data_IF_384229146355
#
_entry.id   IF_384229146355
#
_cell.length_a   1.000
_cell.length_b   1.000
_cell.length_c   1.000
_cell.angle_alpha   90.00
_cell.angle_beta   90.00
_cell.angle_gamma   90.00
#
_symmetry.space_group_name_H-M   'P 1'
#
loop_
_entity.id
_entity.type
_entity.pdbx_description
1 polymer ?
#
# COMPACT_ATOMS: atom_id res chain seq x y z
N UNK A 1 32.41 4.03 -24.06
CA UNK A 1 33.31 5.28 -24.84
C UNK A 1 33.70 5.07 -26.14
N UNK A 2 33.42 5.88 -27.29
CA UNK A 2 33.54 4.99 -28.50
C UNK A 2 34.45 5.30 -28.86
N UNK A 3 35.72 4.83 -29.36
CA UNK A 3 36.60 5.11 -30.15
C UNK A 3 36.66 5.16 -31.83
N UNK A 4 36.79 5.80 -32.77
CA UNK A 4 36.46 5.96 -33.59
C UNK A 4 37.29 7.00 -34.40
N UNK A 5 38.84 5.86 -34.71
CA UNK A 5 39.18 6.77 -36.09
C UNK A 5 40.62 5.50 -36.26
N UNK A 6 40.75 4.85 -36.81
CA UNK A 6 42.09 4.30 -37.51
C UNK A 6 41.90 4.00 -38.87
N UNK A 7 41.87 4.89 -40.19
CA UNK A 7 41.77 4.45 -41.17
C UNK A 7 43.11 4.21 -41.54
N UNK A 8 43.71 3.61 -41.93
CA UNK A 8 45.15 3.54 -42.57
C UNK A 8 45.38 2.11 -43.12
N UNK A 9 45.75 2.02 -44.48
CA UNK A 9 45.93 0.86 -45.16
C UNK A 9 44.99 0.70 -45.69
N UNK A 10 45.00 0.99 -46.69
CA UNK A 10 45.01 0.18 -48.08
C UNK A 10 45.50 0.98 -49.45
N UNK A 11 46.81 1.28 -49.51
CA UNK A 11 47.18 1.51 -50.99
C UNK A 11 48.12 0.53 -51.57
N UNK A 12 47.15 -0.11 -52.55
CA UNK A 12 47.44 -1.30 -53.10
C UNK A 12 48.48 -0.90 -54.56
N UNK A 13 49.93 -1.16 -54.26
CA UNK A 13 50.21 -0.96 -55.10
C UNK A 13 50.10 -1.84 -56.63
N UNK A 14 49.69 -0.61 -57.84
CA UNK A 14 49.81 -0.97 -59.25
C UNK A 14 50.87 -1.56 -60.03
N UNK A 15 50.86 -3.32 -60.39
CA UNK A 15 51.78 -3.34 -61.30
C UNK A 15 51.79 -2.96 -63.14
N UNK A 16 52.50 -2.09 -63.41
CA UNK A 16 52.37 -1.65 -64.56
C UNK A 16 52.39 -2.21 -65.70
N UNK A 17 51.83 -2.18 -66.74
CA UNK A 17 52.02 -3.24 -68.28
C UNK A 17 51.98 -2.27 -68.87
N UNK A 18 52.94 -1.66 -70.03
CA UNK A 18 53.24 -0.86 -71.34
C UNK A 18 51.73 -1.32 -72.13
N UNK A 19 51.09 -0.39 -73.19
CA UNK A 19 51.23 -0.42 -74.70
C UNK A 19 50.79 1.05 -75.49
N UNK A 20 51.65 1.64 -75.43
CA UNK A 20 51.69 2.72 -76.86
C UNK A 20 51.05 3.02 -77.33
N UNK A 21 51.17 4.42 -78.11
CA UNK A 21 50.94 4.97 -79.44
C UNK A 21 50.00 6.00 -79.74
N UNK A 22 50.41 7.31 -79.19
CA UNK A 22 49.21 8.41 -79.75
C UNK A 22 49.64 9.94 -79.50
N UNK A 23 50.58 10.48 -79.64
CA UNK A 23 51.11 11.72 -79.81
C UNK A 23 49.76 12.47 -80.76
N UNK A 24 49.18 13.17 -79.76
CA UNK A 24 49.08 14.83 -80.38
C UNK A 24 48.79 16.07 -79.60
N UNK A 25 48.67 16.82 -79.14
CA UNK A 25 48.50 17.92 -78.61
C UNK A 25 48.48 18.58 -77.14
N UNK A 26 49.78 18.71 -76.79
CA UNK A 26 50.46 19.56 -75.40
C UNK A 26 48.71 21.18 -75.80
N UNK A 27 48.48 20.63 -74.50
CA UNK A 27 48.48 22.49 -74.09
C UNK A 27 46.83 22.21 -73.06
N UNK A 28 45.79 21.35 -73.40
CA UNK A 28 44.80 21.47 -72.69
C UNK A 28 44.54 20.15 -71.20
N UNK A 29 45.07 19.38 -71.15
CA UNK A 29 45.24 17.99 -70.38
C UNK A 29 45.43 18.61 -69.04
N UNK A 30 46.24 19.71 -68.46
CA UNK A 30 46.45 19.99 -67.39
C UNK A 30 45.73 20.63 -66.59
N UNK A 31 44.78 21.47 -67.13
CA UNK A 31 43.68 21.86 -66.51
C UNK A 31 42.18 21.11 -66.03
N UNK A 32 42.38 19.88 -66.50
CA UNK A 32 41.29 19.24 -66.11
C UNK A 32 41.06 18.60 -64.89
N UNK A 33 42.52 18.55 -65.11
CA UNK A 33 43.39 17.54 -63.47
C UNK A 33 43.29 18.37 -62.25
N UNK A 34 43.47 19.83 -62.66
CA UNK A 34 43.65 20.43 -61.36
C UNK A 34 41.94 20.78 -60.72
N UNK A 35 41.08 20.85 -61.70
CA UNK A 35 39.98 20.96 -61.34
C UNK A 35 39.55 19.45 -60.62
N UNK A 36 39.76 18.24 -61.11
CA UNK A 36 38.90 16.90 -60.26
C UNK A 36 39.68 17.23 -58.94
N UNK A 37 41.03 17.66 -58.95
CA UNK A 37 42.03 17.93 -57.40
C UNK A 37 41.13 18.45 -56.52
N UNK A 38 40.75 19.77 -57.18
CA UNK A 38 40.10 20.91 -56.14
C UNK A 38 38.67 20.34 -55.46
N UNK A 39 37.50 19.46 -56.15
CA UNK A 39 36.60 19.03 -55.72
C UNK A 39 36.96 17.92 -55.01
N UNK A 40 37.54 17.23 -55.26
CA UNK A 40 38.34 15.82 -54.13
C UNK A 40 38.86 16.77 -52.63
N UNK A 41 39.81 17.57 -52.91
CA UNK A 41 40.36 18.76 -51.93
C UNK A 41 39.34 19.08 -50.99
N UNK A 42 38.18 19.79 -51.61
CA UNK A 42 36.97 20.59 -51.03
C UNK A 42 36.20 19.22 -50.13
N UNK A 43 36.45 17.99 -50.42
CA UNK A 43 35.76 17.21 -49.57
C UNK A 43 36.60 16.77 -48.49
N UNK A 44 37.89 16.95 -48.58
CA UNK A 44 38.26 16.14 -47.97
C UNK A 44 39.24 17.36 -46.91
N UNK A 45 39.18 18.71 -47.33
CA UNK A 45 39.79 20.09 -46.70
C UNK A 45 38.62 19.93 -45.25
N UNK A 46 39.27 20.00 -44.18
CA UNK A 46 38.48 20.51 -42.79
C UNK A 46 38.04 21.97 -43.02
N UNK A 47 36.93 21.77 -42.53
CA UNK A 47 36.35 22.69 -42.22
C UNK A 47 36.81 24.06 -41.34
N UNK A 48 37.32 23.50 -39.79
CA UNK A 48 37.60 24.49 -39.04
C UNK A 48 39.29 23.46 -38.26
N UNK A 49 40.42 23.97 -38.38
CA UNK A 49 41.54 24.27 -38.50
C UNK A 49 41.56 24.23 -36.75
N UNK A 50 41.80 23.52 -35.69
CA UNK A 50 41.92 24.43 -34.17
C UNK A 50 43.54 23.76 -34.05
N UNK A 51 44.25 25.02 -33.80
CA UNK A 51 45.76 24.86 -33.07
C UNK A 51 45.70 25.35 -31.66
N UNK A 52 46.23 24.09 -30.60
CA UNK A 52 46.18 24.23 -29.15
C UNK A 52 47.73 24.39 -28.58
N UNK A 53 48.22 25.88 -28.29
CA UNK A 53 49.01 26.64 -27.88
C UNK A 53 49.42 25.80 -25.80
N UNK A 54 50.03 25.50 -25.75
CA UNK A 54 51.06 24.41 -24.37
C UNK A 54 51.57 24.92 -24.28
N UNK A 55 52.77 25.44 -22.95
CA UNK A 55 53.65 24.97 -22.38
C UNK A 55 54.45 23.85 -22.09
N UNK A 56 55.61 23.62 -22.63
CA UNK A 56 56.07 22.12 -22.57
C UNK A 56 55.68 21.39 -20.88
N UNK A 57 56.14 22.09 -19.97
CA UNK A 57 55.93 22.06 -18.53
C UNK A 57 54.57 21.61 -18.49
N UNK A 58 53.31 22.07 -19.07
CA UNK A 58 51.85 21.37 -18.99
C UNK A 58 51.98 20.04 -19.58
N UNK A 59 52.38 20.42 -20.74
CA UNK A 59 52.39 18.74 -21.53
C UNK A 59 52.98 17.68 -20.47
N UNK A 60 54.30 17.54 -20.03
CA UNK A 60 54.77 17.08 -19.08
C UNK A 60 53.63 16.24 -18.31
N UNK A 61 53.24 17.80 -17.29
CA UNK A 61 52.69 17.06 -15.75
C UNK A 61 51.27 16.56 -16.47
N UNK A 62 50.34 17.04 -17.41
CA UNK A 62 49.28 15.88 -17.78
C UNK A 62 49.78 15.04 -18.19
N UNK A 63 50.68 14.81 -18.66
CA UNK A 63 51.09 13.31 -19.59
C UNK A 63 51.32 12.37 -18.34
N UNK A 64 52.11 13.26 -17.14
CA UNK A 64 52.14 12.38 -15.58
C UNK A 64 50.96 11.77 -14.79
N UNK A 65 49.94 12.61 -14.98
CA UNK A 65 48.39 12.44 -14.43
C UNK A 65 47.42 11.66 -15.55
N UNK A 66 47.89 11.24 -16.53
CA UNK A 66 46.90 10.46 -16.91
C UNK A 66 47.03 8.97 -16.74
N UNK A 67 45.28 9.03 -16.40
CA UNK A 67 44.60 7.73 -15.66
C UNK A 67 45.34 6.35 -16.89
N UNK A 68 45.27 5.27 -15.77
CA UNK A 68 46.41 3.88 -16.41
C UNK A 68 44.84 3.34 -17.83
N UNK A 69 45.29 4.26 -18.97
CA UNK A 69 44.88 3.59 -19.84
C UNK A 69 45.43 2.98 -20.89
N UNK A 70 45.73 2.43 -21.69
CA UNK A 70 46.59 1.88 -22.97
C UNK A 70 47.80 2.36 -23.77
N UNK A 71 48.05 3.57 -23.44
CA UNK A 71 49.09 4.26 -24.14
C UNK A 71 49.60 5.15 -23.01
N UNK A 72 50.31 4.74 -21.69
CA UNK A 72 50.99 5.17 -20.97
C UNK A 72 52.75 5.50 -21.99
N UNK A 73 52.68 6.52 -22.11
CA UNK A 73 53.89 7.38 -22.97
C UNK A 73 55.19 7.14 -21.93
N UNK A 74 56.51 7.28 -22.03
CA UNK A 74 57.53 7.17 -21.15
C UNK A 74 58.11 8.94 -21.34
N UNK A 75 58.40 8.95 -20.22
CA UNK A 75 58.72 10.73 -19.65
C UNK A 75 59.66 10.88 -21.09
N UNK A 76 60.87 9.54 -21.46
CA UNK A 76 62.26 10.43 -22.40
C UNK A 76 60.77 10.24 -23.72
N UNK A 77 60.27 9.40 -24.37
CA UNK A 77 59.54 9.42 -25.40
C UNK A 77 58.76 10.70 -25.76
N UNK A 78 58.64 11.33 -24.50
CA UNK A 78 57.42 12.99 -24.74
C UNK A 78 58.15 13.82 -25.05
N UNK A 79 59.34 13.81 -23.96
CA UNK A 79 60.63 15.10 -24.56
C UNK A 79 60.99 14.59 -25.56
N UNK A 80 61.65 13.59 -26.01
CA UNK A 80 61.70 13.51 -27.07
C UNK A 80 60.80 14.33 -28.68
N UNK A 81 59.58 13.57 -28.64
CA UNK A 81 58.42 14.01 -29.08
C UNK A 81 58.62 15.26 -29.13
N UNK A 82 58.43 16.17 -28.49
CA UNK A 82 58.61 17.80 -28.23
C UNK A 82 59.81 18.52 -28.46
N UNK A 83 60.44 18.04 -28.56
CA UNK A 83 61.93 18.25 -29.66
C UNK A 83 61.93 18.27 -30.88
N UNK A 84 61.64 17.53 -31.42
CA UNK A 84 61.00 16.95 -32.53
C UNK A 84 59.99 17.95 -33.51
N UNK A 85 59.05 18.48 -32.55
CA UNK A 85 57.76 19.18 -32.56
C UNK A 85 58.30 20.98 -33.08
N UNK A 86 59.30 21.06 -31.50
CA UNK A 86 59.65 22.14 -31.83
C UNK A 86 60.99 22.50 -32.88
N UNK A 87 61.71 21.73 -33.14
CA UNK A 87 62.68 21.44 -34.24
C UNK A 87 62.11 21.76 -35.72
N UNK A 88 61.04 21.04 -35.75
CA UNK A 88 60.35 21.32 -37.20
C UNK A 88 59.21 22.41 -37.08
N UNK A 89 58.94 22.92 -36.23
CA UNK A 89 58.05 24.24 -36.30
C UNK A 89 59.11 25.49 -36.49
N UNK A 90 60.36 25.60 -35.89
CA UNK A 90 61.27 26.55 -36.36
C UNK A 90 61.89 26.28 -38.15
N UNK A 91 61.44 25.74 -39.14
CA UNK A 91 61.75 25.57 -40.45
C UNK A 91 60.68 26.46 -41.22
N UNK A 92 60.09 27.77 -40.60
CA UNK A 92 59.21 28.43 -41.59
C UNK A 92 58.31 27.91 -42.44
N UNK A 93 58.17 26.78 -42.61
CA UNK A 93 56.77 25.57 -43.02
C UNK A 93 56.27 25.07 -42.09
N UNK A 94 55.28 25.36 -41.11
CA UNK A 94 54.35 25.28 -40.40
C UNK A 94 53.30 24.49 -40.92
N UNK A 95 52.52 23.48 -40.11
CA UNK A 95 51.25 22.89 -41.35
C UNK A 95 50.79 23.81 -41.21
N UNK A 96 50.16 25.25 -40.53
CA UNK A 96 49.27 26.20 -39.92
C UNK A 96 49.42 27.55 -41.23
N UNK A 97 50.72 27.31 -41.85
CA UNK A 97 51.04 28.52 -43.10
C UNK A 97 50.01 27.49 -44.15
N UNK A 98 50.23 26.19 -44.33
CA UNK A 98 49.35 25.47 -45.80
C UNK A 98 47.74 25.61 -45.46
N UNK A 99 47.64 25.95 -44.20
CA UNK A 99 45.91 26.13 -43.86
C UNK A 99 45.28 27.53 -44.33
N UNK A 100 46.42 28.48 -43.77
CA UNK A 100 46.49 30.20 -43.96
C UNK A 100 46.87 30.24 -45.84
N UNK A 101 47.19 29.55 -46.34
CA UNK A 101 47.00 29.51 -48.13
C UNK A 101 46.12 29.19 -48.97
N UNK A 102 45.31 28.36 -47.75
CA UNK A 102 44.51 27.80 -48.47
C UNK A 102 42.74 28.49 -47.62
N UNK A 103 43.17 29.51 -47.51
CA UNK A 103 41.93 30.58 -46.73
C UNK A 103 41.21 30.05 -45.57
N UNK A 104 42.03 28.73 -44.52
CA UNK A 104 40.98 28.69 -43.62
C UNK A 104 41.78 28.45 -42.41
N UNK A 105 41.48 29.59 -42.15
CA UNK A 105 42.36 30.01 -40.81
C UNK A 105 42.07 29.35 -39.54
N UNK A 106 43.02 28.76 -38.55
CA UNK A 106 43.73 28.04 -37.81
C UNK A 106 43.12 28.85 -36.64
N UNK A 107 42.29 28.38 -35.20
CA UNK A 107 42.04 28.84 -34.35
C UNK A 107 42.83 28.34 -33.14
N UNK A 108 43.93 29.25 -32.78
CA UNK A 108 45.07 29.59 -31.83
C UNK A 108 44.28 29.75 -30.36
N UNK A 109 44.22 28.31 -29.63
CA UNK A 109 43.75 27.98 -28.12
C UNK A 109 44.44 28.04 -27.49
N UNK A 110 45.11 28.91 -26.43
CA UNK A 110 45.84 28.90 -25.64
C UNK A 110 45.19 28.46 -24.18
N UNK A 111 46.40 27.36 -24.12
CA UNK A 111 46.19 26.18 -23.24
C UNK A 111 46.91 26.88 -21.92
N UNK A 112 46.84 27.87 -21.17
CA UNK A 112 47.86 28.40 -20.10
C UNK A 112 46.94 27.53 -18.21
N UNK A 113 45.63 27.23 -18.56
CA UNK A 113 45.15 26.92 -17.19
C UNK A 113 45.47 25.47 -16.72
N UNK A 114 46.27 24.96 -15.71
CA UNK A 114 47.19 24.22 -14.95
C UNK A 114 45.97 23.14 -14.35
N UNK A 115 44.76 23.89 -13.84
CA UNK A 115 43.70 23.33 -12.75
C UNK A 115 42.24 22.53 -13.38
N UNK A 116 41.90 23.15 -15.25
CA UNK A 116 41.12 22.03 -15.56
C UNK A 116 41.64 20.72 -16.50
N UNK A 117 41.88 19.70 -16.17
CA UNK A 117 42.09 18.24 -16.76
C UNK A 117 41.21 18.23 -18.17
N UNK A 118 39.89 18.43 -17.90
CA UNK A 118 38.80 19.08 -18.50
C UNK A 118 38.36 19.51 -19.94
N UNK A 119 39.54 20.36 -19.69
CA UNK A 119 39.43 21.25 -20.78
C UNK A 119 38.31 22.66 -21.24
N UNK A 120 37.63 22.38 -20.33
CA UNK A 120 36.47 23.22 -20.90
C UNK A 120 36.18 24.89 -21.35
N UNK A 121 37.22 25.36 -21.04
CA UNK A 121 37.52 26.59 -21.13
C UNK A 121 37.93 26.80 -23.17
N UNK A 122 39.24 25.80 -23.51
CA UNK A 122 39.56 25.33 -25.00
C UNK A 122 37.79 25.03 -25.31
N UNK A 123 37.60 23.92 -24.78
CA UNK A 123 36.51 23.04 -25.28
C UNK A 123 35.06 24.35 -25.60
N UNK A 124 34.96 25.25 -24.60
CA UNK A 124 33.86 25.74 -25.17
C UNK A 124 34.03 27.01 -25.94
N UNK A 125 35.62 27.57 -26.23
CA UNK A 125 36.26 28.30 -27.43
C UNK A 125 35.41 27.82 -29.00
N UNK A 126 36.25 26.32 -28.63
CA UNK A 126 35.99 25.64 -29.76
C UNK A 126 34.86 25.59 -30.56
N UNK A 127 33.91 25.05 -29.33
CA UNK A 127 31.94 25.07 -29.90
C UNK A 127 31.69 26.00 -30.35
N UNK A 128 31.80 27.09 -29.65
CA UNK A 128 31.46 28.40 -30.02
C UNK A 128 31.60 28.73 -31.94
N UNK A 129 33.00 28.39 -32.32
CA UNK A 129 33.25 28.46 -33.64
C UNK A 129 32.55 26.74 -34.24
N UNK A 130 32.25 26.16 -33.34
CA UNK A 130 31.93 25.29 -34.43
C UNK A 130 30.02 24.87 -34.49
N UNK A 131 29.51 26.06 -33.63
CA UNK A 131 28.38 26.19 -33.92
C UNK A 131 27.71 25.32 -32.96
N UNK A 132 26.02 25.28 -33.05
CA UNK A 132 25.19 24.10 -32.52
C UNK A 132 25.04 22.82 -32.82
N UNK A 133 25.50 21.87 -32.17
CA UNK A 133 25.39 20.45 -32.67
C UNK A 133 24.31 19.80 -33.46
N UNK A 134 24.90 19.79 -34.57
CA UNK A 134 23.69 18.96 -35.75
C UNK A 134 22.69 18.42 -35.29
N UNK A 135 21.37 18.73 -35.44
CA UNK A 135 20.39 17.90 -34.90
C UNK A 135 19.66 17.13 -35.54
N UNK A 136 20.33 16.07 -35.32
CA UNK A 136 19.57 15.10 -36.33
C UNK A 136 17.97 14.71 -36.30
N UNK A 137 17.60 15.17 -37.42
CA UNK A 137 16.13 15.05 -37.69
C UNK A 137 15.26 13.43 -37.61
N UNK A 138 15.88 12.83 -38.09
CA UNK A 138 15.89 11.53 -37.88
C UNK A 138 15.98 10.89 -36.98
N UNK A 139 17.29 11.15 -35.69
CA UNK A 139 16.87 10.82 -33.68
C UNK A 139 15.65 11.18 -33.37
N UNK A 140 15.41 12.19 -33.84
CA UNK A 140 14.35 13.19 -33.02
C UNK A 140 12.44 12.28 -33.17
N UNK A 141 12.47 12.20 -34.32
CA UNK A 141 11.35 11.05 -34.92
C UNK A 141 11.54 10.04 -33.92
N UNK A 142 12.12 9.06 -33.80
CA UNK A 142 12.37 7.89 -33.47
C UNK A 142 12.24 8.16 -31.76
N UNK A 143 12.80 9.12 -31.25
CA UNK A 143 12.32 9.31 -29.85
C UNK A 143 11.15 9.95 -28.99
N UNK A 144 10.52 11.03 -30.09
CA UNK A 144 8.94 11.17 -29.85
C UNK A 144 7.82 9.83 -30.16
N UNK A 145 8.33 9.10 -31.24
CA UNK A 145 7.65 7.64 -31.29
C UNK A 145 7.66 6.82 -30.10
N UNK A 146 9.03 6.30 -29.17
CA UNK A 146 9.03 6.04 -27.99
C UNK A 146 8.36 6.61 -27.22
N UNK A 147 8.55 7.59 -27.20
CA UNK A 147 7.71 8.76 -25.44
C UNK A 147 6.51 8.55 -25.44
N UNK A 148 5.50 8.77 -26.82
CA UNK A 148 4.46 8.88 -27.37
C UNK A 148 4.01 7.28 -26.97
N UNK A 149 5.35 6.31 -26.97
CA UNK A 149 3.98 4.90 -27.12
C UNK A 149 4.23 4.29 -25.40
N UNK A 150 5.31 4.65 -24.61
CA UNK A 150 5.97 5.01 -23.37
C UNK A 150 4.39 5.50 -22.37
N UNK A 151 4.27 6.67 -23.49
CA UNK A 151 3.10 7.56 -21.97
C UNK A 151 1.63 6.97 -22.59
N UNK A 152 1.43 6.27 -23.81
CA UNK A 152 0.20 5.30 -24.16
C UNK A 152 0.34 4.09 -23.12
N UNK A 153 1.17 3.50 -23.00
CA UNK A 153 1.62 2.28 -21.90
C UNK A 153 1.63 2.81 -20.45
N UNK A 154 1.66 3.77 -20.04
CA UNK A 154 1.58 3.99 -18.79
C UNK A 154 0.09 4.41 -18.57
N UNK A 155 -0.30 5.19 -19.47
CA UNK A 155 -2.23 5.28 -19.58
C UNK A 155 -2.67 4.43 -19.05
N UNK A 156 -2.32 3.49 -20.20
CA UNK A 156 -3.16 2.17 -19.92
C UNK A 156 -2.43 1.00 -18.97
N UNK A 157 -1.35 1.30 -18.22
CA UNK A 157 -1.53 0.92 -16.66
C UNK A 157 -1.71 1.49 -15.72
N UNK A 158 -2.12 2.46 -15.63
CA UNK A 158 -2.76 3.32 -14.70
C UNK A 158 -4.44 3.04 -15.00
N UNK A 159 -4.78 3.26 -16.22
CA UNK A 159 -6.28 2.58 -16.23
C UNK A 159 -6.92 1.43 -16.03
N UNK A 160 -5.26 0.36 -15.88
CA UNK A 160 -6.33 -1.04 -15.42
C UNK A 160 -6.07 -0.83 -14.00
N UNK A 161 -5.02 0.11 -12.82
CA UNK A 161 -4.43 -0.10 -11.84
C UNK A 161 -5.68 0.94 -11.31
N UNK A 162 -6.14 1.83 -11.93
CA UNK A 162 -7.75 2.55 -11.57
C UNK A 162 -8.91 1.50 -11.30
N UNK A 163 -9.21 1.03 -12.36
CA UNK A 163 -10.33 -0.04 -11.96
C UNK A 163 -10.18 -0.92 -10.94
N UNK A 164 -8.57 -1.56 -11.23
CA UNK A 164 -9.02 -2.38 -10.66
C UNK A 164 -8.92 -2.10 -8.33
N UNK A 165 -8.60 -0.48 -8.70
CA UNK A 165 -8.81 -0.14 -7.25
C UNK A 165 -10.31 -0.07 -7.13
N UNK A 166 -10.67 0.50 -8.11
CA UNK A 166 -12.34 0.38 -7.82
C UNK A 166 -13.36 -0.88 -7.33
N UNK A 167 -12.71 -1.68 -8.06
CA UNK A 167 -13.13 -3.45 -7.89
C UNK A 167 -13.03 -3.44 -6.75
N UNK A 168 -11.62 -3.47 -6.04
CA UNK A 168 -11.49 -4.32 -4.61
C UNK A 168 -12.18 -2.75 -3.98
N UNK A 169 -12.47 -1.77 -4.28
CA UNK A 169 -13.15 -0.83 -3.50
C UNK A 169 -14.82 -1.59 -3.30
N UNK A 170 -14.90 -1.72 -4.03
CA UNK A 170 -16.74 -2.24 -4.44
C UNK A 170 -16.84 -3.43 -3.70
N UNK A 171 -16.12 -4.60 -4.09
CA UNK A 171 -16.16 -5.83 -2.64
C UNK A 171 -15.50 -5.26 -1.36
N UNK A 172 -14.97 -4.50 -0.93
CA UNK A 172 -14.84 -4.11 0.42
C UNK A 172 -15.79 -3.29 1.02
N UNK A 173 -17.18 -2.86 -0.39
CA UNK A 173 -18.16 -2.21 0.50
C UNK A 173 -19.51 -3.34 0.39
N UNK A 174 -19.31 -4.36 -0.67
CA UNK A 174 -20.03 -5.21 -0.48
C UNK A 174 -19.71 -6.14 0.61
N UNK A 175 -18.66 -6.36 0.70
CA UNK A 175 -18.37 -7.36 2.13
C UNK A 175 -18.85 -6.43 3.50
N UNK A 176 -18.80 -5.23 3.68
CA UNK A 176 -19.35 -4.52 4.58
C UNK A 176 -20.56 -4.41 4.90
N UNK A 177 -21.00 -3.97 3.89
CA UNK A 177 -22.72 -4.52 3.93
C UNK A 177 -23.35 -5.65 4.19
N UNK A 178 -22.77 -6.87 3.67
CA UNK A 178 -23.32 -8.29 3.76
C UNK A 178 -22.53 -8.36 5.75
N UNK A 179 -21.41 -7.81 5.54
CA UNK A 179 -21.67 -7.98 7.47
C UNK A 179 -22.45 -7.30 7.76
N UNK A 180 -22.66 -6.08 7.77
CA UNK A 180 -23.57 -5.12 8.65
C UNK A 180 -24.86 -5.82 8.43
N UNK A 181 -25.29 -6.24 7.53
CA UNK A 181 -26.96 -7.09 7.71
C UNK A 181 -26.88 -8.14 8.40
N UNK A 182 -25.96 -9.03 8.01
CA UNK A 182 -25.51 -10.28 8.87
C UNK A 182 -25.63 -10.30 10.41
N UNK A 183 -25.04 -8.79 11.46
CA UNK A 183 -25.00 -8.29 12.74
C UNK A 183 -26.26 -7.98 12.77
N UNK A 184 -26.91 -7.03 11.67
CA UNK A 184 -28.06 -6.34 11.96
C UNK A 184 -28.97 -7.55 12.12
N UNK A 185 -29.63 -8.30 11.46
CA UNK A 185 -30.25 -9.39 12.11
C UNK A 185 -30.24 -10.29 13.07
N UNK A 186 -28.87 -10.82 13.53
CA UNK A 186 -28.40 -11.52 14.49
C UNK A 186 -28.56 -10.76 15.66
N UNK A 187 -28.34 -9.53 15.93
CA UNK A 187 -29.09 -7.99 16.59
C UNK A 187 -30.58 -8.31 16.70
N UNK A 188 -31.19 -8.21 16.13
CA UNK A 188 -32.78 -8.08 15.93
C UNK A 188 -33.25 -9.60 16.92
N UNK A 189 -32.72 -10.94 15.95
CA UNK A 189 -32.79 -11.81 17.51
C UNK A 189 -32.55 -11.94 18.02
N UNK A 190 -31.41 -11.28 18.86
CA UNK A 190 -31.16 -11.37 19.94
C UNK A 190 -31.95 -10.21 21.08
N UNK A 191 -32.37 -9.24 20.64
CA UNK A 191 -33.14 -8.36 21.31
C UNK A 191 -34.28 -9.53 21.54
N UNK A 192 -35.31 -9.87 20.67
CA UNK A 192 -36.34 -10.38 20.73
C UNK A 192 -36.05 -11.79 21.33
N UNK A 193 -35.27 -12.26 21.89
CA UNK A 193 -34.51 -13.28 22.58
C UNK A 193 -34.63 -12.37 24.23
N UNK A 194 -34.42 -11.71 24.07
CA UNK A 194 -34.30 -10.45 25.44
C UNK A 194 -35.31 -10.69 26.32
N UNK A 195 -36.28 -9.78 25.08
CA UNK A 195 -37.63 -8.96 25.16
C UNK A 195 -38.31 -10.37 25.68
N UNK A 196 -38.25 -11.75 25.11
CA UNK A 196 -39.12 -12.55 25.71
C UNK A 196 -39.00 -13.12 27.03
N UNK A 197 -37.62 -13.31 27.17
CA UNK A 197 -36.97 -14.34 28.24
C UNK A 197 -37.46 -13.04 29.54
N UNK A 198 -37.53 -11.53 29.40
CA UNK A 198 -37.74 -10.70 30.26
C UNK A 198 -39.71 -10.64 30.38
N UNK A 199 -39.87 -10.97 29.63
CA UNK A 199 -41.49 -11.00 29.69
C UNK A 199 -41.12 -12.45 30.02
N UNK A 200 -41.12 -13.17 30.23
CA UNK A 200 -41.18 -15.01 30.86
C UNK A 200 -41.06 -14.83 32.68
N UNK A 201 -40.12 -13.60 32.46
CA UNK A 201 -39.23 -13.14 33.89
C UNK A 201 -40.48 -12.62 34.69
N UNK A 202 -41.36 -11.57 34.13
CA UNK A 202 -42.14 -10.65 34.67
C UNK A 202 -43.52 -11.64 34.72
N UNK A 203 -43.89 -12.74 33.78
CA UNK A 203 -44.95 -13.64 34.15
C UNK A 203 -45.48 -14.28 35.28
N UNK A 204 -44.98 -14.67 36.04
CA UNK A 204 -45.02 -15.24 37.76
C UNK A 204 -45.66 -14.31 38.52
N UNK A 205 -44.89 -13.08 38.17
CA UNK A 205 -45.26 -11.79 39.17
C UNK A 205 -46.86 -10.97 38.10
N UNK A 206 -46.63 -11.15 37.16
CA UNK A 206 -47.60 -10.77 36.27
C UNK A 206 -49.23 -11.80 36.93
N UNK A 207 -48.71 -12.81 36.92
CA UNK A 207 -50.05 -14.05 37.17
C UNK A 207 -50.28 -14.07 38.67
N UNK A 208 -49.55 -13.84 39.30
CA UNK A 208 -49.88 -13.21 40.69
C UNK A 208 -50.58 -12.46 41.32
N UNK A 209 -50.53 -11.57 40.62
CA UNK A 209 -51.28 -10.02 40.47
C UNK A 209 -52.20 -10.26 40.14
N UNK A 210 -52.95 -10.77 38.98
CA UNK A 210 -53.99 -10.86 38.17
C UNK A 210 -54.70 -12.21 39.00
N UNK A 211 -54.10 -13.11 39.60
CA UNK A 211 -55.30 -13.96 39.98
C UNK A 211 -55.51 -13.75 41.73
N UNK A 212 -54.27 -13.03 42.24
CA UNK A 212 -54.67 -12.53 43.77
C UNK A 212 -54.88 -11.51 43.79
N UNK A 213 -54.68 -10.30 43.74
CA UNK A 213 -54.49 -8.99 43.66
C UNK A 213 -55.38 -7.91 42.91
N UNK A 214 -55.45 -8.13 41.77
CA UNK A 214 -56.55 -7.35 40.82
C UNK A 214 -58.35 -8.07 41.36
N UNK A 215 -58.62 -9.20 41.21
CA UNK A 215 -60.14 -9.32 41.70
C UNK A 215 -60.64 -8.71 42.71
N UNK A 216 -60.11 -8.41 44.02
CA UNK A 216 -60.38 -7.55 44.51
C UNK A 216 -60.16 -6.34 44.44
N UNK A 217 -58.63 -5.83 43.94
CA UNK A 217 -58.95 -4.63 43.90
C UNK A 217 -59.61 -3.73 42.82
N UNK A 218 -59.97 -4.65 41.63
CA UNK A 218 -59.99 -3.92 40.47
C UNK A 218 -61.93 -3.23 41.18
N UNK A 219 -62.56 -4.32 41.22
CA UNK A 219 -63.93 -3.75 42.14
C UNK A 219 -63.67 -2.41 43.36
N UNK A 220 -63.16 -2.46 43.92
CA UNK A 220 -62.71 -1.93 45.14
C UNK A 220 -62.48 -0.36 44.27
N UNK A 221 -61.48 -0.16 43.27
CA UNK A 221 -61.18 0.86 42.57
C UNK A 221 -62.21 1.65 41.93
N UNK A 222 -62.81 0.54 41.24
CA UNK A 222 -64.45 0.90 40.39
C UNK A 222 -65.60 1.36 41.56
N UNK A 223 -65.40 0.83 42.69
CA UNK A 223 -66.48 1.83 43.72
C UNK A 223 -66.23 3.36 43.95
N UNK A 224 -64.42 3.01 44.37
CA UNK A 224 -64.16 4.76 44.80
C UNK A 224 -64.31 5.35 43.43
N UNK A 225 -63.85 5.26 42.36
CA UNK A 225 -64.12 5.76 40.45
C UNK A 225 -65.79 6.16 40.90
N UNK A 226 -66.24 5.31 41.59
CA UNK A 226 -67.86 6.00 41.31
C UNK A 226 -68.43 6.75 42.43
N UNK A 227 -68.67 6.70 43.90
CA UNK A 227 -68.46 7.62 44.92
C UNK A 227 -67.84 8.84 44.74
N UNK A 228 -66.40 8.97 44.39
CA UNK A 228 -65.33 10.30 44.28
C UNK A 228 -65.45 10.10 45.65
N UNK A 229 -65.57 9.85 46.54
CA UNK A 229 -65.07 10.34 48.52
C UNK A 229 -64.06 11.09 48.27
N UNK A 230 -64.12 12.12 49.36
CA UNK A 230 -62.97 13.01 49.87
C UNK A 230 -61.64 12.53 50.00
N UNK A 231 -61.46 11.35 50.14
CA UNK A 231 -60.41 10.64 50.68
C UNK A 231 -60.48 9.17 49.98
N UNK A 232 -60.05 9.11 48.26
CA UNK A 232 -59.83 7.54 47.46
C UNK A 232 -58.96 6.57 48.41
N UNK A 233 -57.86 7.17 49.10
CA UNK A 233 -57.30 5.97 49.81
C UNK A 233 -57.67 5.23 51.24
N UNK A 234 -58.00 6.35 52.01
CA UNK A 234 -59.11 5.76 53.41
C UNK A 234 -60.42 4.86 53.13
N UNK A 235 -61.08 5.53 52.00
CA UNK A 235 -62.60 4.59 51.62
C UNK A 235 -61.60 3.23 50.86
N UNK A 236 -60.94 3.07 49.94
CA UNK A 236 -60.44 1.84 49.16
C UNK A 236 -60.17 0.81 50.67
N UNK A 237 -58.73 1.60 51.79
CA UNK A 237 -58.66 0.37 52.42
C UNK A 237 -59.52 0.03 53.90
N UNK A 238 -60.78 0.81 53.61
CA UNK A 238 -61.92 0.16 54.30
C UNK A 238 -62.92 -0.83 53.47
N UNK A 239 -63.03 -0.54 52.55
CA UNK A 239 -63.46 -1.40 51.28
C UNK A 239 -62.76 -2.73 51.31
N UNK A 240 -61.50 -2.90 51.06
CA UNK A 240 -60.14 -3.60 51.16
C UNK A 240 -60.35 -4.81 52.72
N UNK A 241 -60.59 -3.50 53.82
CA UNK A 241 -61.08 -4.79 55.26
C UNK A 241 -62.14 -5.27 55.11
N UNK A 242 -63.51 -4.52 54.61
CA UNK A 242 -64.63 -5.49 54.82
C UNK A 242 -64.42 -6.53 53.83
N UNK A 243 -63.81 -6.64 52.90
CA UNK A 243 -64.05 -7.97 51.87
C UNK A 243 -63.05 -8.92 52.30
N UNK A 244 -62.18 -8.27 53.33
CA UNK A 244 -61.31 -10.21 54.09
C UNK A 244 -61.51 -9.48 55.55
N UNK A 245 -62.77 -9.67 56.32
CA UNK A 245 -62.63 -9.48 57.36
C UNK A 245 -61.86 -10.26 58.65
N UNK A 246 -61.25 -11.00 58.53
CA UNK A 246 -60.56 -12.06 58.85
C UNK A 246 -59.07 -11.61 59.53
N UNK A 247 -58.69 -11.23 58.55
CA UNK A 247 -57.47 -10.51 58.52
C UNK A 247 -56.23 -11.60 58.29
N UNK A 248 -56.16 -12.53 58.68
CA UNK A 248 -55.44 -13.68 58.78
C UNK A 248 -54.74 -14.66 57.76
N UNK A 249 -54.97 -13.55 56.56
CA UNK A 249 -53.96 -14.19 56.00
C UNK A 249 -52.85 -12.81 55.44
N UNK A 250 -52.84 -12.25 56.64
CA UNK A 250 -51.27 -11.66 56.59
C UNK A 250 -50.73 -12.64 57.84
N UNK A 251 -50.90 -13.08 58.78
CA UNK A 251 -50.47 -13.93 59.54
C UNK A 251 -49.28 -15.33 58.84
N UNK A 252 -47.90 -14.97 59.56
CA UNK A 252 -46.96 -15.89 58.53
C UNK A 252 -47.54 -17.30 59.30
N UNK A 253 -47.45 -18.37 58.44
CA UNK A 253 -47.75 -19.35 58.09
C UNK A 253 -49.03 -19.50 57.49
N UNK A 254 -50.21 -18.63 57.04
CA UNK A 254 -51.45 -18.57 56.94
C UNK A 254 -51.50 -19.49 55.57
N UNK A 255 -52.04 -20.45 55.10
CA UNK A 255 -52.43 -20.94 53.84
C UNK A 255 -54.00 -21.06 53.83
N UNK A 256 -54.31 -20.43 52.82
CA UNK A 256 -55.68 -20.60 52.62
C UNK A 256 -56.50 -21.97 52.08
N UNK A 257 -55.86 -22.74 51.71
CA UNK A 257 -56.38 -23.76 51.13
C UNK A 257 -56.22 -25.00 52.42
N UNK A 258 -54.75 -25.14 53.43
CA UNK A 258 -55.23 -25.47 54.33
C UNK A 258 -56.27 -25.24 55.35
N UNK A 259 -56.61 -23.77 55.59
CA UNK A 259 -57.34 -23.66 56.05
C UNK A 259 -59.15 -24.32 55.84
N UNK A 260 -59.03 -24.35 54.38
CA UNK A 260 -60.12 -24.73 53.92
C UNK A 260 -60.44 -26.43 53.75
N UNK A 261 -59.31 -26.80 54.27
CA UNK A 261 -58.67 -28.06 53.89
C UNK A 261 -59.59 -28.39 55.39
N UNK A 262 -58.65 -27.69 56.11
CA UNK A 262 -59.15 -27.69 57.65
C UNK A 262 -60.60 -27.75 58.08
N UNK A 263 -61.27 -27.07 57.17
CA UNK A 263 -62.94 -26.53 57.28
C UNK A 263 -63.44 -27.95 56.90
N UNK A 264 -63.31 -28.47 55.68
CA UNK A 264 -63.79 -29.11 55.04
C UNK A 264 -63.70 -30.87 56.44
N UNK A 265 -62.23 -31.12 56.35
CA UNK A 265 -62.35 -31.76 57.94
C UNK A 265 -62.88 -31.93 59.13
N UNK A 266 -63.22 -30.34 59.63
CA UNK A 266 -63.46 -30.60 60.80
C UNK A 266 -65.46 -30.92 60.35
N UNK A 267 -65.61 -30.11 59.01
CA UNK A 267 -67.18 -30.81 58.28
C UNK A 267 -67.06 -32.42 59.08
N UNK A 268 -66.31 -33.06 58.05
CA UNK A 268 -66.42 -34.18 58.19
C UNK A 268 -66.55 -35.04 59.35
N UNK A 269 -65.85 -34.49 60.54
CA UNK A 269 -65.11 -35.05 61.78
C UNK A 269 -66.74 -34.64 62.70
N UNK A 270 -66.95 -33.27 62.51
CA UNK A 270 -68.02 -33.66 63.32
C UNK A 270 -69.53 -34.01 62.84
N UNK A 271 -69.60 -34.27 61.34
CA UNK A 271 -70.62 -35.39 60.27
C UNK A 271 -70.07 -36.85 61.37
N UNK A 272 -68.89 -37.23 61.19
CA UNK A 272 -68.42 -38.57 61.55
C UNK A 272 -69.04 -38.58 63.28
N UNK A 273 -68.43 -37.59 64.31
CA UNK A 273 -69.20 -37.84 65.81
C UNK A 273 -70.81 -37.96 65.40
N UNK A 274 -71.15 -37.25 64.77
CA UNK A 274 -73.06 -37.39 64.40
C UNK A 274 -73.25 -38.64 64.05
N UNK A 275 -72.76 -39.18 63.64
CA UNK A 275 -72.56 -41.39 63.52
C UNK A 275 -71.56 -41.60 64.21
N UNK A 276 -72.60 -42.07 65.04
CA UNK A 276 -71.59 -42.97 65.96
C UNK A 276 -70.83 -44.09 65.79
N UNK A 277 -70.12 -44.02 65.28
CA UNK A 277 -68.57 -45.29 64.37
C UNK A 277 -67.62 -45.17 65.35
N UNK A 278 -67.33 -45.79 66.51
CA UNK A 278 -65.71 -46.14 66.78
C UNK A 278 -65.05 -46.17 65.70
N UNK A 279 -64.00 -45.49 65.56
CA UNK A 279 -63.43 -45.62 64.30
C UNK A 279 -61.76 -46.34 65.20
N UNK A 280 -61.50 -47.38 65.42
CA UNK A 280 -60.07 -47.25 65.79
C UNK A 280 -58.86 -47.34 65.76
N UNK A 281 -57.99 -46.18 66.41
CA UNK A 281 -56.22 -45.38 65.78
C UNK A 281 -55.26 -46.56 65.12
N UNK A 282 -55.16 -46.02 64.35
CA UNK A 282 -54.61 -47.09 63.20
C UNK A 282 -53.08 -46.54 63.47
N UNK A 283 -53.06 -46.51 65.03
CA UNK A 283 -51.17 -46.69 65.38
C UNK A 283 -50.67 -48.13 65.04
N UNK A 284 -49.59 -48.77 64.20
CA UNK A 284 -49.38 -50.01 64.38
C UNK A 284 -48.74 -50.13 65.71
N UNK A 285 -48.74 -51.41 66.22
CA UNK A 285 -48.08 -52.34 67.44
C UNK A 285 -46.50 -51.83 67.36
N UNK A 286 -45.42 -50.46 67.58
CA UNK A 286 -44.37 -50.82 68.20
C UNK A 286 -43.60 -51.57 66.66
N UNK A 287 -43.15 -50.90 65.78
CA UNK A 287 -41.63 -50.93 65.11
C UNK A 287 -40.58 -50.62 66.09
N UNK A 288 -39.49 -51.50 66.58
CA UNK A 288 -38.46 -51.53 67.24
C UNK A 288 -37.65 -50.34 66.64
N UNK A 289 -37.44 -49.12 67.61
CA UNK A 289 -36.37 -48.42 66.75
C UNK A 289 -35.14 -48.81 66.92
N UNK A 290 -34.32 -49.58 65.86
CA UNK A 290 -32.70 -49.71 66.11
C UNK A 290 -32.32 -48.36 65.85
N UNK A 291 -31.70 -47.88 66.70
CA UNK A 291 -30.37 -46.96 66.62
C UNK A 291 -29.48 -46.95 65.95
N UNK A 292 -28.91 -46.26 65.15
CA UNK A 292 -27.66 -46.52 64.47
C UNK A 292 -26.72 -46.21 64.84
N UNK A 293 -26.21 -46.20 66.45
CA UNK A 293 -24.94 -45.95 67.11
C UNK A 293 -24.24 -47.21 67.42
N UNK A 294 -22.87 -47.46 66.95
CA UNK A 294 -22.06 -48.44 67.31
C UNK A 294 -21.74 -49.43 66.53
N UNK A 295 -20.81 -50.04 66.02
CA UNK A 295 -19.60 -49.57 65.71
C UNK A 295 -18.57 -50.28 64.92
N UNK A 296 -17.44 -49.86 64.36
CA UNK A 296 -15.88 -50.39 64.36
C UNK A 296 -16.00 -51.23 63.04
N UNK A 297 -15.10 -50.31 62.05
CA UNK A 297 -13.48 -50.90 61.90
C UNK A 297 -13.46 -52.38 60.84
N UNK A 298 -13.08 -52.24 59.74
CA UNK A 298 -11.81 -52.87 59.33
C UNK A 298 -10.97 -51.78 58.33
N UNK A 299 -10.07 -51.16 58.19
CA UNK A 299 -9.12 -50.98 57.91
C UNK A 299 -8.13 -51.47 56.93
N UNK A 300 -7.42 -50.93 56.15
CA UNK A 300 -5.94 -51.23 55.32
C UNK A 300 -6.59 -52.17 53.83
N UNK A 301 -6.13 -51.60 52.92
CA UNK A 301 -5.02 -51.08 52.26
C UNK A 301 -4.15 -51.45 51.95
N UNK A 302 -3.74 -51.37 50.58
CA UNK A 302 -2.70 -51.56 49.97
C UNK A 302 -2.25 -51.93 48.23
N UNK A 303 -1.58 -50.59 48.25
CA UNK A 303 -0.87 -50.91 46.23
C UNK A 303 -1.68 -50.65 45.37
#
# INVERSE_FOLDING_TARGET
MFYLYWFLSVFEKGEEQDSDAGEENENDQFDEDLDLYSNVLKKILPDIVVSLEATDDFICEKAMHQPEGDSRLDEETILRRLSEFRTGDARDITPLNFFDELDIHPLVVPVKEHTDYGMKGPYAAVTLRMGRPCRYRKLLALIEAAEKREKEELETLRAKEAKAMKDLEKKLKEEREERMEYWSELYAIMREEEEAALAAAGEPMRNYLVHNIFPTLTPALLEVAKLRPEDPVDFLAEYLFKMNPSGKMLEPGYNLQAEKILGKIKILDDALKDLDIKIDPLLPPEAEFEDPTSKKNTSMGAF
#
